data_IF_518525721481
#
_entry.id   IF_518525721481
#
_cell.length_a   1.000
_cell.length_b   1.000
_cell.length_c   1.000
_cell.angle_alpha   90.00
_cell.angle_beta   90.00
_cell.angle_gamma   90.00
#
_symmetry.space_group_name_H-M   'P 1'
#
loop_
_entity.id
_entity.type
_entity.pdbx_description
1 polymer ?
#
# COMPACT_ATOMS: atom_id res chain seq x y z
N UNK A 1 22.61 -6.00 -12.57
CA UNK A 1 21.87 -4.77 -12.66
C UNK A 1 20.15 -5.38 -12.85
N UNK A 2 19.42 -5.54 -14.09
CA UNK A 2 18.15 -5.90 -13.93
C UNK A 2 17.75 -6.62 -12.23
N UNK A 3 18.71 -8.00 -12.23
CA UNK A 3 18.33 -8.11 -10.91
C UNK A 3 17.73 -7.71 -9.86
N UNK A 4 18.16 -6.72 -9.41
CA UNK A 4 18.21 -6.14 -8.58
C UNK A 4 16.95 -5.58 -8.34
N UNK A 5 16.75 -4.69 -9.83
CA UNK A 5 15.02 -4.63 -10.41
C UNK A 5 13.93 -4.81 -10.00
N UNK A 6 14.15 -6.23 -10.47
CA UNK A 6 13.37 -6.83 -10.04
C UNK A 6 12.88 -7.25 -9.10
N UNK A 7 13.69 -7.54 -8.47
CA UNK A 7 13.50 -7.81 -6.57
C UNK A 7 12.48 -6.52 -6.09
N UNK A 8 13.35 -5.39 -6.19
CA UNK A 8 12.90 -4.40 -5.82
C UNK A 8 10.96 -4.50 -6.54
N UNK A 9 11.00 -4.29 -7.80
CA UNK A 9 9.44 -4.63 -8.21
C UNK A 9 8.56 -5.92 -7.43
N UNK A 10 9.19 -7.06 -7.39
CA UNK A 10 8.54 -8.07 -6.67
C UNK A 10 7.86 -7.47 -5.03
N UNK A 11 8.72 -7.28 -4.62
CA UNK A 11 8.48 -6.49 -3.26
C UNK A 11 7.41 -5.66 -2.86
N UNK A 12 7.38 -4.58 -4.15
CA UNK A 12 6.47 -3.30 -3.85
C UNK A 12 5.24 -4.16 -4.81
N UNK A 13 5.48 -4.92 -5.07
CA UNK A 13 4.45 -5.77 -5.56
C UNK A 13 3.53 -6.32 -4.92
N UNK A 14 3.98 -6.92 -3.78
CA UNK A 14 3.87 -7.79 -2.73
C UNK A 14 2.93 -6.86 -1.83
N UNK A 15 3.72 -5.62 -1.58
CA UNK A 15 2.96 -4.41 -0.39
C UNK A 15 1.65 -4.31 -1.05
N UNK A 16 2.05 -3.65 -2.53
CA UNK A 16 1.20 -3.32 -3.38
C UNK A 16 -0.71 -4.30 -3.00
N UNK A 17 -0.63 -5.23 -2.91
CA UNK A 17 -1.55 -6.55 -3.05
C UNK A 17 -1.57 -6.49 -1.46
N UNK A 18 -1.04 -6.31 -0.06
CA UNK A 18 -1.41 -6.91 0.88
C UNK A 18 -2.38 -5.55 0.83
N UNK A 19 -1.84 -3.46 0.41
CA UNK A 19 -2.82 -2.88 0.81
C UNK A 19 -4.06 -3.08 0.06
N UNK A 20 -4.19 -3.69 -0.78
CA UNK A 20 -5.50 -3.91 -1.20
C UNK A 20 -6.10 -4.87 -1.00
N UNK A 21 -5.65 -5.94 -0.73
CA UNK A 21 -6.36 -6.98 0.38
C UNK A 21 -6.84 -6.60 1.49
N UNK A 22 -6.00 -5.88 2.26
CA UNK A 22 -6.47 -5.37 3.28
C UNK A 22 -7.45 -4.41 3.35
N UNK A 23 -7.75 -2.92 2.71
CA UNK A 23 -8.67 -2.45 2.29
C UNK A 23 -10.03 -3.38 2.18
N UNK A 24 -10.08 -3.93 0.69
CA UNK A 24 -11.05 -4.96 0.27
C UNK A 24 -11.78 -5.92 1.37
N UNK A 25 -11.12 -6.46 2.15
CA UNK A 25 -11.09 -7.60 3.63
C UNK A 25 -12.43 -6.36 4.59
N UNK A 26 -11.54 -4.82 4.44
CA UNK A 26 -12.22 -4.31 5.27
C UNK A 26 -13.64 -3.19 4.71
N UNK A 27 -13.72 -3.74 3.71
CA UNK A 27 -15.51 -2.82 2.57
C UNK A 27 -15.62 -1.77 2.43
N UNK A 28 -13.96 -1.32 2.05
CA UNK A 28 -13.42 0.03 2.17
C UNK A 28 -12.79 0.52 0.58
N UNK A 29 -14.36 1.58 0.16
CA UNK A 29 -14.36 1.74 -1.09
C UNK A 29 -12.43 2.82 -1.60
N UNK A 30 -12.09 3.15 -1.98
CA UNK A 30 -11.22 4.26 -2.57
C UNK A 30 -11.63 5.29 -1.70
N UNK A 31 -12.62 5.65 -2.70
CA UNK A 31 -13.14 7.16 -1.49
C UNK A 31 -13.00 7.24 -0.21
N UNK A 32 -13.63 6.28 -0.12
CA UNK A 32 -13.52 5.56 1.62
C UNK A 32 -12.21 5.94 2.69
N UNK A 33 -11.30 5.53 2.04
CA UNK A 33 -9.95 5.27 2.01
C UNK A 33 -9.31 6.35 2.23
N UNK A 34 -9.69 7.35 1.06
CA UNK A 34 -9.31 8.61 0.66
C UNK A 34 -9.76 10.09 2.24
N UNK A 35 -11.00 9.28 2.61
CA UNK A 35 -11.45 10.51 3.74
C UNK A 35 -10.67 9.88 5.01
N UNK A 36 -10.34 8.85 5.27
CA UNK A 36 -9.84 8.46 6.61
C UNK A 36 -8.22 8.40 6.66
N UNK A 37 -7.12 9.07 5.73
CA UNK A 37 -5.82 8.82 5.65
C UNK A 37 -5.59 10.00 5.06
N UNK A 38 -6.57 10.59 4.50
CA UNK A 38 -6.09 11.59 3.51
C UNK A 38 -5.04 11.63 2.51
N UNK A 39 -5.41 10.61 1.66
CA UNK A 39 -4.41 10.23 0.70
C UNK A 39 -5.61 10.18 -0.07
N UNK A 40 -5.15 10.99 -1.63
CA UNK A 40 -5.88 11.04 -2.94
C UNK A 40 -6.01 9.92 -3.18
N UNK A 41 -7.40 9.40 -3.50
CA UNK A 41 -7.77 8.25 -4.38
C UNK A 41 -7.21 7.42 -5.62
N UNK A 42 -7.12 8.43 -6.05
CA UNK A 42 -5.60 8.23 -6.96
C UNK A 42 -4.51 7.18 -7.01
N UNK A 43 -3.77 8.41 -5.88
CA UNK A 43 -2.93 7.54 -5.23
C UNK A 43 -2.66 6.41 -4.56
N UNK A 44 -3.79 6.09 -4.17
CA UNK A 44 -4.06 5.20 -3.42
C UNK A 44 -4.30 3.80 -4.50
N UNK A 45 -4.94 3.94 -5.66
CA UNK A 45 -5.00 3.13 -6.91
C UNK A 45 -3.68 3.04 -7.52
N UNK A 46 -2.67 3.61 -7.68
CA UNK A 46 -1.45 3.47 -8.11
C UNK A 46 -0.71 2.74 -6.93
N UNK A 47 -0.80 2.97 -5.30
CA UNK A 47 0.44 2.12 -4.73
C UNK A 47 -0.35 0.44 -4.64
N UNK A 48 -1.40 0.28 -5.06
CA UNK A 48 -2.28 -0.60 -4.73
C UNK A 48 -1.88 -1.80 -6.03
N UNK A 49 -2.05 -1.18 -7.07
CA UNK A 49 -1.12 -1.81 -8.48
C UNK A 49 -0.31 -2.11 -8.69
N UNK A 50 0.68 -1.42 -7.50
CA UNK A 50 2.44 -1.12 -7.77
C UNK A 50 3.11 -0.69 -8.84
N UNK A 51 2.52 0.74 -9.55
CA UNK A 51 2.81 1.42 -10.60
C UNK A 51 3.48 2.86 -9.47
N UNK A 52 3.19 2.94 -8.53
CA UNK A 52 3.76 3.85 -7.94
C UNK A 52 4.45 3.71 -6.22
N UNK A 53 6.09 3.66 -6.27
CA UNK A 53 6.13 3.51 -4.94
C UNK A 53 5.69 3.74 -3.50
N UNK A 54 5.78 2.70 -2.46
CA UNK A 54 4.87 3.22 -1.36
C UNK A 54 6.29 3.05 -0.17
N UNK A 55 6.07 4.86 0.01
CA UNK A 55 6.97 5.35 1.05
C UNK A 55 6.07 4.50 2.04
N UNK A 56 6.97 4.98 3.59
CA UNK A 56 6.80 5.05 4.67
C UNK A 56 5.74 5.73 5.27
N UNK A 57 5.31 6.79 5.06
CA UNK A 57 4.49 8.05 5.11
C UNK A 57 3.40 7.13 4.90
N UNK A 58 3.16 6.74 4.07
CA UNK A 58 1.74 6.04 2.87
C UNK A 58 1.36 5.20 3.46
N UNK A 59 2.18 4.40 3.87
CA UNK A 59 2.26 2.89 4.36
C UNK A 59 1.76 3.26 5.92
N UNK A 60 2.31 4.13 6.56
CA UNK A 60 1.44 4.17 7.93
C UNK A 60 0.18 5.02 7.83
N UNK A 61 -0.01 5.70 7.16
CA UNK A 61 -1.41 6.38 7.30
C UNK A 61 -2.30 5.56 6.61
N UNK A 62 -2.01 4.63 5.62
CA UNK A 62 -3.04 3.89 5.16
C UNK A 62 -3.15 2.37 6.15
N UNK A 63 -2.02 1.89 6.95
CA UNK A 63 -2.26 1.13 7.89
C UNK A 63 -3.42 1.63 9.32
N UNK A 64 -3.01 2.83 9.67
CA UNK A 64 -3.98 3.35 10.60
C UNK A 64 -5.47 3.61 9.93
N UNK A 65 -5.66 3.82 8.83
CA UNK A 65 -7.23 4.00 8.06
C UNK A 65 -7.94 2.43 8.31
N UNK A 66 -6.94 1.73 8.07
CA UNK A 66 -7.38 0.28 8.42
C UNK A 66 -7.55 -0.03 10.07
N UNK A 67 -7.05 0.66 10.65
CA UNK A 67 -6.98 0.01 11.91
C UNK A 67 -6.18 -1.02 11.59
N UNK A 68 -5.04 -0.74 11.41
CA UNK A 68 -3.69 -1.55 11.46
C UNK A 68 -2.31 -1.28 12.08
N UNK A 69 -1.70 -1.75 12.14
CA UNK A 69 -0.13 -1.21 12.17
C UNK A 69 0.81 -1.89 11.33
N UNK A 70 2.15 -0.92 10.97
CA UNK A 70 2.99 -0.97 9.91
C UNK A 70 4.24 -2.53 10.91
N UNK A 71 4.10 -3.65 9.99
CA UNK A 71 5.69 -4.32 10.71
C UNK A 71 6.38 -5.14 9.61
N UNK A 72 7.87 -4.42 10.17
CA UNK A 72 8.73 -4.91 8.87
C UNK A 72 9.85 -5.88 9.49
N UNK A 73 10.14 -7.05 8.84
CA UNK A 73 11.02 -8.03 9.05
C UNK A 73 11.50 -8.54 8.11
N UNK A 74 13.20 -8.42 8.45
CA UNK A 74 14.23 -8.97 7.58
C UNK A 74 14.20 -10.55 8.26
N UNK A 75 14.24 -10.58 7.34
CA UNK A 75 14.38 -12.33 7.61
C UNK A 75 15.56 -13.17 7.15
#
# INVERSE_FOLDING_TARGET
>A
MATKNHEIVKIRNGIARQLRDTRISAHLSLAQVEKLSGIPADIIDRLEVGIKPVDLGHLHQLAKAYGKAVKITLI
#
